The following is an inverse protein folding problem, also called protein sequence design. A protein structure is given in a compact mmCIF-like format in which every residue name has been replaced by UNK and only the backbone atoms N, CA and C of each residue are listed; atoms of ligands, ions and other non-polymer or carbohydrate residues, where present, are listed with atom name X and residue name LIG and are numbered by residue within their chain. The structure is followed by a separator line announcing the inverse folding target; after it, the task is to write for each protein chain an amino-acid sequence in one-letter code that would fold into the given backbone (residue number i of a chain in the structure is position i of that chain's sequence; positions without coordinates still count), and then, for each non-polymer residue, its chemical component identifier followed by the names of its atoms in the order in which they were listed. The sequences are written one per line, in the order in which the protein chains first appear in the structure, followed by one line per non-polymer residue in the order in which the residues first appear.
data_IF_445987797108
#
_entry.id   IF_445987797108
#
_cell.length_a   1.000
_cell.length_b   1.000
_cell.length_c   1.000
_cell.angle_alpha   90.00
_cell.angle_beta   90.00
_cell.angle_gamma   90.00
#
_symmetry.space_group_name_H-M   'P 1'
#
loop_
_entity.id
_entity.type
_entity.pdbx_description
1 polymer ?
#
# COMPACT_ATOMS: atom_id res chain seq x y z
N UNK A 1 10.32 18.89 -16.23
CA UNK A 1 10.90 18.56 -14.72
C UNK A 1 10.15 17.19 -14.32
N UNK A 2 10.27 16.61 -13.83
CA UNK A 2 9.77 15.22 -13.11
C UNK A 2 8.36 15.82 -12.18
N UNK A 3 7.22 15.32 -12.64
CA UNK A 3 5.93 15.65 -11.53
C UNK A 3 6.71 15.29 -9.88
N UNK A 4 6.25 15.77 -9.33
CA UNK A 4 6.09 15.53 -7.73
C UNK A 4 5.69 13.98 -7.63
N UNK A 5 4.49 13.10 -8.00
CA UNK A 5 4.77 12.05 -8.29
C UNK A 5 5.72 10.84 -8.76
N UNK A 6 6.75 11.42 -9.93
CA UNK A 6 7.48 10.91 -10.37
C UNK A 6 8.69 10.68 -9.49
N UNK A 7 9.23 11.29 -8.85
CA UNK A 7 10.15 12.02 -8.00
C UNK A 7 9.83 11.11 -6.92
N UNK A 8 8.73 11.47 -6.00
CA UNK A 8 8.41 10.20 -5.13
C UNK A 8 8.09 8.73 -5.42
N UNK A 9 8.01 8.44 -6.29
CA UNK A 9 7.96 7.19 -6.49
C UNK A 9 9.59 6.68 -6.96
N UNK A 10 10.36 7.21 -7.71
CA UNK A 10 11.41 7.04 -7.57
C UNK A 10 12.60 6.64 -6.35
N UNK A 11 12.12 7.78 -5.17
CA UNK A 11 12.27 7.46 -3.80
C UNK A 11 11.70 6.20 -3.31
N UNK A 12 10.57 6.04 -3.63
CA UNK A 12 10.06 4.46 -3.01
C UNK A 12 11.09 3.22 -3.97
N UNK A 13 11.51 3.56 -5.27
CA UNK A 13 12.22 2.47 -6.23
C UNK A 13 13.55 2.20 -5.11
N UNK A 14 14.23 3.49 -4.94
CA UNK A 14 15.53 3.23 -3.99
C UNK A 14 15.36 2.79 -2.65
N UNK A 15 13.81 2.57 -2.11
CA UNK A 15 13.86 2.46 -0.80
C UNK A 15 13.96 0.60 -1.10
N UNK A 16 12.57 -0.01 -2.02
CA UNK A 16 12.34 -0.90 -1.93
C UNK A 16 12.12 -1.79 -3.12
N UNK A 17 12.68 -1.25 -4.03
CA UNK A 17 13.54 -1.85 -4.99
C UNK A 17 12.27 -2.12 -6.33
N UNK A 18 11.67 -2.92 -7.19
CA UNK A 18 11.29 -3.42 -7.49
C UNK A 18 9.57 -2.55 -7.99
N UNK A 19 9.35 -1.50 -7.33
CA UNK A 19 8.41 -0.68 -7.75
C UNK A 19 7.32 -0.49 -8.73
N UNK A 20 6.40 -1.14 -9.24
CA UNK A 20 5.85 -0.94 -10.28
C UNK A 20 4.35 -0.23 -10.08
N UNK A 21 4.55 0.68 -11.25
CA UNK A 21 2.73 1.30 -11.78
C UNK A 21 2.03 0.95 -12.80
N UNK A 22 0.48 0.70 -12.77
CA UNK A 22 -0.38 0.99 -13.26
C UNK A 22 -1.53 1.81 -13.54
N UNK A 23 -1.87 2.54 -14.46
CA UNK A 23 -2.52 3.31 -14.97
C UNK A 23 -3.74 2.57 -14.96
N UNK A 24 -4.81 2.80 -14.03
CA UNK A 24 -6.51 1.91 -14.47
C UNK A 24 -7.03 3.32 -15.39
N UNK A 25 -8.74 2.54 -15.17
CA UNK A 25 -9.52 3.42 -16.37
C UNK A 25 -10.02 4.54 -15.54
N UNK A 26 -10.28 4.91 -14.55
CA UNK A 26 -10.70 5.44 -14.01
C UNK A 26 -9.47 6.82 -13.56
N UNK A 27 -8.61 6.84 -14.20
CA UNK A 27 -7.41 7.39 -14.21
C UNK A 27 -6.85 7.94 -12.68
N UNK A 28 -6.88 6.53 -11.81
CA UNK A 28 -6.38 6.31 -10.70
C UNK A 28 -4.55 5.43 -11.02
N UNK A 29 -3.66 5.73 -10.07
CA UNK A 29 -2.32 5.00 -10.57
C UNK A 29 -2.33 3.71 -9.61
N UNK A 30 -2.31 2.92 -10.28
CA UNK A 30 -1.81 1.65 -9.14
C UNK A 30 -0.63 1.48 -8.46
N UNK A 31 -0.18 1.11 -7.06
CA UNK A 31 1.71 1.55 -6.63
C UNK A 31 1.82 0.07 -6.72
N UNK A 32 2.30 -0.92 -6.94
CA UNK A 32 3.00 -2.25 -6.14
C UNK A 32 4.22 -2.27 -6.03
N UNK A 33 4.51 -2.91 -4.74
CA UNK A 33 5.77 -2.37 -3.66
C UNK A 33 5.56 -4.19 -3.45
N UNK A 34 6.69 -5.13 -3.75
CA UNK A 34 6.57 -6.02 -4.00
C UNK A 34 7.78 -6.56 -2.28
N UNK A 35 7.82 -7.79 -1.83
CA UNK A 35 8.82 -8.01 -0.93
C UNK A 35 8.75 -7.35 0.10
N UNK A 36 7.55 -6.80 0.79
CA UNK A 36 7.84 -6.15 2.09
C UNK A 36 7.94 -6.71 3.21
N UNK A 37 8.71 -6.41 3.93
CA UNK A 37 9.15 -7.32 4.73
C UNK A 37 7.81 -7.44 6.04
N UNK A 38 7.50 -8.86 6.55
CA UNK A 38 7.23 -8.47 7.91
C UNK A 38 7.09 -8.57 9.01
N UNK A 39 6.82 -8.44 10.31
CA UNK A 39 7.38 -8.86 11.92
C UNK A 39 7.14 -10.15 11.84
N UNK A 40 7.39 -11.12 12.92
CA UNK A 40 7.04 -11.70 13.54
C UNK A 40 5.11 -12.06 13.79
N UNK A 41 4.46 -13.32 13.71
CA UNK A 41 3.18 -13.15 13.81
C UNK A 41 2.59 -13.09 12.91
N UNK A 42 3.06 -12.89 11.88
CA UNK A 42 2.06 -12.92 10.40
C UNK A 42 2.88 -14.73 9.75
N UNK A 43 1.71 -15.28 8.49
CA UNK A 43 2.16 -16.33 8.46
C UNK A 43 3.80 -16.19 7.50
N UNK A 44 3.79 -15.31 6.49
CA UNK A 44 4.37 -15.13 5.78
C UNK A 44 6.04 -13.68 6.51
N UNK A 45 6.90 -14.10 5.87
CA UNK A 45 8.32 -13.21 5.93
C UNK A 45 8.23 -11.87 5.32
N UNK A 46 7.28 -12.07 4.11
CA UNK A 46 7.03 -10.60 3.30
C UNK A 46 5.87 -10.63 2.50
N UNK A 47 5.41 -9.63 1.93
CA UNK A 47 3.94 -9.21 1.27
C UNK A 47 4.46 -8.47 0.31
N UNK A 48 3.52 -8.73 -0.75
CA UNK A 48 3.01 -7.57 -2.35
C UNK A 48 2.21 -6.40 -1.02
N UNK A 49 2.68 -5.32 -1.29
CA UNK A 49 1.92 -4.03 -0.54
C UNK A 49 1.62 -3.12 -2.12
N UNK A 50 -0.09 -3.02 -2.56
CA UNK A 50 -0.73 -2.35 -3.52
C UNK A 50 -1.55 -1.08 -2.61
N UNK A 51 -1.45 -0.39 -3.12
CA UNK A 51 -2.41 0.91 -3.24
C UNK A 51 -2.83 1.89 -4.23
N UNK A 52 -3.44 2.62 -4.35
CA UNK A 52 -3.88 3.69 -5.65
C UNK A 52 -3.82 4.43 -4.70
N UNK A 53 -3.28 5.60 -6.37
CA UNK A 53 -2.95 6.69 -6.29
C UNK A 53 -4.10 7.80 -6.89
N UNK A 54 -4.92 8.68 -6.51
CA UNK A 54 -5.90 9.20 -6.87
C UNK A 54 -5.52 10.39 -7.94
N UNK A 55 -6.17 10.53 -8.89
CA UNK A 55 -5.74 11.62 -9.56
C UNK A 55 -5.24 13.24 -9.36
N UNK A 56 -6.08 13.47 -8.00
CA UNK A 56 -5.36 14.66 -7.47
C UNK A 56 -4.60 14.52 -6.48
N UNK A 57 -3.48 13.71 -6.67
CA UNK A 57 -2.39 13.70 -6.12
C UNK A 57 -1.71 14.58 -6.27
N UNK A 58 -0.49 15.31 -5.30
CA UNK A 58 -0.67 15.21 -3.66
C UNK A 58 -1.52 15.87 -2.86
N UNK A 59 -2.96 16.32 -3.42
CA UNK A 59 -3.34 17.18 -3.10
C UNK A 59 -4.86 16.15 -2.51
N UNK A 60 -5.27 15.17 -3.23
CA UNK A 60 -5.74 13.83 -2.78
C UNK A 60 -5.12 12.95 -1.85
N UNK A 61 -5.18 12.65 -0.51
CA UNK A 61 -4.73 11.45 0.49
C UNK A 61 -4.87 10.35 -0.12
N UNK A 62 -3.48 9.42 -0.07
CA UNK A 62 -3.91 7.89 -0.01
C UNK A 62 -4.74 7.68 1.16
N UNK A 63 -5.57 6.10 0.70
CA UNK A 63 -6.02 5.63 1.81
C UNK A 63 -6.12 4.42 1.17
N UNK A 64 -6.40 3.39 2.45
CA UNK A 64 -6.38 1.67 2.11
C UNK A 64 -5.20 1.48 1.55
N UNK A 65 -4.95 -0.20 1.81
CA UNK A 65 -3.90 -0.86 0.57
C UNK A 65 -4.35 -2.02 0.62
N UNK A 66 -3.92 -3.03 0.06
CA UNK A 66 -3.74 -4.24 -0.08
C UNK A 66 -2.92 -5.23 0.23
N UNK A 67 -2.80 -5.96 0.23
CA UNK A 67 -1.70 -7.39 0.54
C UNK A 67 -1.87 -8.33 -0.27
N UNK A 68 -1.05 -9.35 -0.37
CA UNK A 68 -1.57 -11.11 -1.30
C UNK A 68 -2.81 -11.29 -0.59
N UNK A 69 -3.41 -12.01 -1.24
CA UNK A 69 -4.60 -12.89 -0.58
C UNK A 69 -4.54 -13.80 0.17
N UNK A 70 -3.56 -14.88 0.23
CA UNK A 70 -3.53 -15.53 1.16
C UNK A 70 -2.15 -15.04 2.50
N UNK A 71 -2.30 -13.82 3.02
CA UNK A 71 -1.56 -13.35 3.96
C UNK A 71 -2.52 -13.70 5.30
N UNK A 72 -2.04 -14.35 6.38
CA UNK A 72 -2.76 -14.39 7.48
C UNK A 72 -1.91 -14.13 8.90
N UNK A 73 -2.29 -14.09 9.69
CA UNK A 73 -1.46 -14.42 10.95
C UNK A 73 -0.99 -15.75 11.16
N UNK A 74 -0.06 -15.77 12.05
CA UNK A 74 1.34 -17.00 11.86
C UNK A 74 0.35 -18.19 12.87
N UNK A 75 -1.20 -17.72 13.18
CA UNK A 75 -1.42 -18.88 13.82
C UNK A 75 -3.28 -19.29 12.96
N UNK A 76 -3.24 -18.84 11.79
CA UNK A 76 -4.05 -19.14 10.33
C UNK A 76 -5.05 -17.81 10.70
N UNK A 77 -5.34 -17.28 11.62
CA UNK A 77 -6.65 -16.46 11.42
C UNK A 77 -6.67 -15.10 10.79
N UNK A 78 -7.75 -14.28 10.10
CA UNK A 78 -7.52 -13.03 9.46
C UNK A 78 -6.83 -12.36 10.20
N UNK A 79 -6.13 -11.40 9.81
CA UNK A 79 -6.14 -9.94 10.34
C UNK A 79 -6.92 -8.63 10.57
N UNK A 80 -6.84 -8.36 11.50
CA UNK A 80 -8.09 -7.62 12.14
C UNK A 80 -8.14 -6.07 10.75
N UNK A 81 -9.46 -5.89 10.46
CA UNK A 81 -9.89 -4.97 9.43
C UNK A 81 -9.38 -4.91 7.84
N UNK A 82 -9.45 -6.48 7.75
CA UNK A 82 -9.16 -7.10 6.62
C UNK A 82 -10.50 -7.40 5.73
N UNK A 83 -10.60 -7.82 4.24
CA UNK A 83 -11.52 -8.49 3.74
C UNK A 83 -11.00 -8.75 2.07
N UNK A 84 -11.18 -10.32 2.00
CA UNK A 84 -10.90 -10.51 0.55
C UNK A 84 -11.67 -9.67 -0.74
N UNK A 85 -11.25 -8.54 -1.47
CA UNK A 85 -11.63 -7.86 -1.85
C UNK A 85 -10.19 -7.63 -2.79
N UNK A 86 -10.43 -7.56 -4.44
CA UNK A 86 -10.09 -7.43 -5.17
C UNK A 86 -9.53 -5.69 -5.10
N UNK A 87 -8.35 -5.30 -5.90
CA UNK A 87 -8.28 -3.69 -5.77
C UNK A 87 -9.16 -3.26 -7.10
N UNK A 88 -9.95 -2.25 -7.11
CA UNK A 88 -10.69 -1.56 -7.55
C UNK A 88 -10.09 -1.58 -9.03
N UNK A 89 -11.06 -2.26 -10.25
CA UNK A 89 -10.55 -1.89 -11.71
C UNK A 89 -9.51 -3.05 -12.16
N UNK A 90 -9.76 -4.03 -11.53
CA UNK A 90 -8.59 -5.33 -11.20
C UNK A 90 -9.59 -6.17 -11.04
N UNK A 91 -8.66 -7.80 -11.62
CA UNK A 91 -9.36 -8.63 -10.92
C UNK A 91 -8.85 -9.98 -10.51
N UNK A 92 -7.30 -9.26 -10.00
CA UNK A 92 -6.33 -10.34 -8.95
C UNK A 92 -7.21 -10.18 -7.78
N UNK A 93 -6.89 -11.50 -7.35
CA UNK A 93 -7.24 -11.40 -5.47
C UNK A 93 -6.40 -10.85 -4.82
N UNK A 94 -6.73 -9.99 -3.97
CA UNK A 94 -6.02 -9.43 -3.07
C UNK A 94 -6.92 -9.44 -1.49
N UNK A 95 -6.25 -8.99 -0.91
CA UNK A 95 -5.95 -8.78 0.98
C UNK A 95 -6.34 -7.22 1.38
N UNK A 96 -7.47 -6.96 0.82
CA UNK A 96 -7.67 -5.55 1.28
C UNK A 96 -8.03 -5.11 3.27
N UNK A 97 -7.38 -3.86 3.35
CA UNK A 97 -6.70 -3.73 4.87
C UNK A 97 -8.02 -1.81 4.57
N UNK A 98 -8.67 -1.97 5.94
CA UNK A 98 -9.47 -0.43 5.69
C UNK A 98 -8.52 -0.21 6.51
N UNK A 99 -7.78 0.75 5.87
CA UNK A 99 -6.55 1.45 7.13
C UNK A 99 -5.94 3.09 6.54
N UNK A 100 -6.96 3.91 7.33
CA UNK A 100 -6.52 5.41 7.04
C UNK A 100 -5.63 6.20 8.04
N UNK A 101 -5.40 7.21 7.04
CA UNK A 101 -4.34 8.24 7.99
C UNK A 101 -5.28 8.70 9.34
N UNK A 102 -3.93 8.58 10.44
CA UNK A 102 -4.45 9.21 11.73
C UNK A 102 -4.28 10.63 11.99
N UNK A 103 -3.77 11.03 10.81
CA UNK A 103 -3.97 12.72 11.41
C UNK A 103 -4.18 13.48 9.86
N UNK A 104 -3.65 14.57 9.19
CA UNK A 104 -4.46 15.46 8.33
C UNK A 104 -3.00 15.31 7.12
N UNK A 105 -3.16 14.61 6.07
CA UNK A 105 -2.34 14.59 5.29
C UNK A 105 -1.78 15.96 4.28
N UNK A 106 -0.68 16.22 4.70
CA UNK A 106 0.02 17.53 4.51
C UNK A 106 0.36 16.88 2.78
N UNK A 107 0.18 17.93 1.48
CA UNK A 107 0.75 17.75 0.48
C UNK A 107 2.15 17.96 0.37
N UNK A 108 2.58 18.77 1.24
CA UNK A 108 4.10 19.56 1.00
C UNK A 108 5.21 18.69 2.01
N UNK A 109 4.47 17.75 2.78
CA UNK A 109 5.14 17.07 3.52
C UNK A 109 5.40 15.74 3.27
N UNK A 110 3.90 14.96 2.82
CA UNK A 110 3.83 13.71 3.22
C UNK A 110 3.97 13.15 1.66
N UNK A 111 4.06 12.14 1.48
CA UNK A 111 4.64 11.32 0.25
C UNK A 111 4.08 9.72 0.29
N UNK A 112 3.99 9.07 -0.97
CA UNK A 112 4.54 7.99 -0.92
C UNK A 112 5.30 6.94 -0.18
N UNK A 113 6.41 7.60 0.20
CA UNK A 113 7.41 7.13 1.02
C UNK A 113 6.68 7.05 2.76
N UNK A 114 6.02 7.87 3.16
CA UNK A 114 5.66 8.19 4.44
C UNK A 114 3.99 7.62 4.28
N UNK A 115 3.30 7.47 3.36
CA UNK A 115 2.23 6.31 3.59
C UNK A 115 2.79 4.96 3.66
N UNK A 116 3.90 4.80 2.52
CA UNK A 116 4.40 3.50 3.13
C UNK A 116 4.82 3.26 4.59
N UNK A 117 4.94 4.06 5.31
CA UNK A 117 5.47 3.64 6.47
C UNK A 117 3.88 3.49 7.58
N UNK A 118 3.29 4.04 7.43
CA UNK A 118 1.75 3.82 7.52
C UNK A 118 1.64 2.82 8.00
N UNK A 119 1.43 2.01 6.43
CA UNK A 119 1.46 0.60 6.46
C UNK A 119 1.98 -0.15 6.83
N UNK A 120 4.09 0.41 6.73
CA UNK A 120 4.55 -0.70 7.73
C UNK A 120 4.15 -0.84 8.95
N UNK A 121 3.54 0.81 9.48
CA UNK A 121 3.24 0.52 10.90
C UNK A 121 1.99 -0.16 11.16
N UNK A 122 0.77 -0.49 10.19
CA UNK A 122 -0.35 -1.65 10.16
C UNK A 122 0.21 -2.74 10.45
N UNK A 123 1.53 -3.05 9.85
CA UNK A 123 1.66 -4.18 9.97
C UNK A 123 3.07 -4.99 10.73
N UNK A 124 2.88 -4.00 11.78
CA UNK A 124 3.23 -3.97 13.07
C UNK A 124 2.61 -4.10 14.30
N UNK A 125 1.17 -3.76 14.14
CA UNK A 125 0.27 -4.29 14.42
C UNK A 125 -0.08 -5.62 14.35
N UNK A 126 0.33 -6.66 15.02
CA UNK A 126 -0.01 -7.87 14.41
C UNK A 126 -1.56 -8.35 15.33
N UNK A 127 -2.28 -8.33 14.89
CA UNK A 127 -3.95 -8.24 15.19
C UNK A 127 -4.66 -8.72 14.25
#
# INVERSE_FOLDING_TARGET
MPGVFDMQLEQLRERFGDVQTRQLPSGTTLVTVPGVRLPEGWSKSSTTIRFIVPPGYPFAQLDCFWADPDLLLAHGGPPQNSASTPVPETVEPALWFSWHLTGPWNPDRDSLSTWMNVVIDRMRQVQ
#
